data_IF_229279367968
#
_entry.id   IF_229279367968
#
_cell.length_a   1.000
_cell.length_b   1.000
_cell.length_c   1.000
_cell.angle_alpha   90.00
_cell.angle_beta   90.00
_cell.angle_gamma   90.00
#
_symmetry.space_group_name_H-M   'P 1'
#
loop_
_entity.id
_entity.type
_entity.pdbx_description
1 polymer ?
#
# COMPACT_ATOMS: atom_id res chain seq x y z
N UNK A 1 22.23 2.63 36.31
CA UNK A 1 21.43 2.36 35.62
C UNK A 1 20.85 3.19 34.71
N UNK A 2 20.78 2.87 33.41
CA UNK A 2 20.20 4.10 32.29
C UNK A 2 18.65 3.48 31.98
N UNK A 3 17.75 4.34 32.66
CA UNK A 3 16.64 3.91 31.88
C UNK A 3 16.40 4.43 30.58
N UNK A 4 16.20 2.92 29.43
CA UNK A 4 15.81 3.60 28.11
C UNK A 4 14.30 4.45 28.15
N UNK A 5 14.48 5.44 27.23
CA UNK A 5 13.35 5.92 27.44
C UNK A 5 12.34 5.29 26.04
N UNK A 6 11.26 4.74 26.23
CA UNK A 6 10.78 3.79 25.44
C UNK A 6 10.20 5.17 24.44
N UNK A 7 10.07 5.38 23.15
CA UNK A 7 9.56 5.85 22.10
C UNK A 7 8.30 5.59 21.79
N UNK A 8 7.15 6.18 22.27
CA UNK A 8 5.86 5.86 21.88
C UNK A 8 5.43 6.64 20.40
N UNK A 9 4.83 5.66 19.84
CA UNK A 9 4.24 6.37 18.34
C UNK A 9 2.77 6.30 18.31
N UNK A 10 2.37 7.54 18.81
CA UNK A 10 0.45 7.10 18.59
C UNK A 10 0.06 6.65 17.53
N UNK A 11 -0.66 5.67 16.44
CA UNK A 11 -0.89 5.74 15.53
C UNK A 11 -2.48 5.32 15.74
N UNK A 12 -3.03 6.07 16.73
CA UNK A 12 -4.17 5.66 16.88
C UNK A 12 -5.38 6.63 16.17
N UNK A 13 -4.64 7.64 15.26
CA UNK A 13 -5.89 7.99 14.13
C UNK A 13 -5.04 7.33 12.65
N UNK A 14 -3.86 6.62 12.66
CA UNK A 14 -3.36 6.39 11.61
C UNK A 14 -4.47 5.15 10.63
N UNK A 15 -5.19 5.65 9.83
CA UNK A 15 -6.30 4.51 9.00
C UNK A 15 -5.74 3.11 8.62
N UNK A 16 -4.19 3.67 7.86
CA UNK A 16 -3.27 2.33 7.73
C UNK A 16 -3.11 1.21 8.66
N UNK A 17 -3.00 2.08 9.81
CA UNK A 17 -2.58 1.32 11.20
C UNK A 17 -3.84 0.32 11.62
N UNK A 18 -4.62 1.17 11.51
CA UNK A 18 -6.28 0.90 11.87
C UNK A 18 -6.50 -0.06 11.36
N UNK A 19 -6.23 -0.32 9.81
CA UNK A 19 -6.56 -1.27 9.08
C UNK A 19 -5.84 -2.51 8.60
N UNK A 20 -4.54 -2.39 8.72
CA UNK A 20 -3.61 -3.24 8.19
C UNK A 20 -2.83 -3.94 8.61
N UNK A 21 -2.53 -3.09 9.68
CA UNK A 21 -0.84 -4.02 10.87
C UNK A 21 -1.33 -4.91 11.43
N UNK A 22 -2.72 -5.38 12.04
CA UNK A 22 -2.98 -6.79 12.53
C UNK A 22 -2.71 -7.74 11.88
N UNK A 23 -2.49 -7.69 10.34
CA UNK A 23 -2.28 -8.79 9.39
C UNK A 23 -1.77 -8.23 8.10
N UNK A 24 -0.83 -7.08 8.15
CA UNK A 24 0.53 -7.14 7.52
C UNK A 24 1.89 -8.15 8.10
N UNK A 25 1.24 -9.19 8.12
CA UNK A 25 2.28 -10.30 8.49
C UNK A 25 2.94 -10.99 7.50
N UNK A 26 4.58 -10.00 7.18
CA UNK A 26 5.45 -10.36 6.65
C UNK A 26 6.58 -9.67 7.04
N UNK A 27 6.11 -8.40 8.09
CA UNK A 27 7.43 -8.00 8.31
C UNK A 27 8.15 -6.71 7.43
N UNK A 28 9.11 -6.44 7.72
CA UNK A 28 10.23 -5.75 6.48
C UNK A 28 10.58 -6.35 5.29
N UNK A 29 10.52 -6.02 4.11
CA UNK A 29 10.58 -6.66 3.45
C UNK A 29 11.80 -7.32 3.10
N UNK A 30 11.72 -8.99 3.02
CA UNK A 30 12.85 -9.30 2.74
C UNK A 30 13.45 -9.75 1.24
N UNK A 31 14.52 -8.75 1.31
CA UNK A 31 15.18 -8.62 -0.04
C UNK A 31 15.30 -6.95 -0.72
N UNK A 32 16.16 -6.66 -1.67
CA UNK A 32 16.33 -5.67 -1.99
C UNK A 32 15.59 -5.07 -2.60
N UNK A 33 14.17 -4.88 -2.29
CA UNK A 33 13.15 -4.29 -2.84
C UNK A 33 13.70 -2.46 -2.79
N UNK A 34 13.93 -2.27 -3.95
CA UNK A 34 14.40 -0.92 -4.30
C UNK A 34 12.96 0.02 -5.08
N UNK A 35 13.03 1.02 -5.11
CA UNK A 35 12.26 1.85 -5.53
C UNK A 35 10.60 1.50 -5.20
N UNK A 36 10.12 1.06 -4.15
CA UNK A 36 8.83 0.37 -3.72
C UNK A 36 7.96 2.18 -3.26
N UNK A 37 6.75 2.05 -4.24
CA UNK A 37 5.98 3.20 -3.83
C UNK A 37 4.68 2.46 -3.39
N UNK A 38 4.17 3.09 -2.59
CA UNK A 38 2.72 2.16 -1.69
C UNK A 38 1.64 3.57 -1.90
N UNK A 39 1.08 2.18 -2.10
CA UNK A 39 -0.46 2.97 -2.62
C UNK A 39 -1.66 2.32 -2.07
N UNK A 40 -2.93 3.22 -1.82
CA UNK A 40 -4.15 2.74 -0.96
C UNK A 40 -5.15 3.02 -1.97
N UNK A 41 -5.37 1.70 -2.82
CA UNK A 41 -7.10 2.38 -3.87
C UNK A 41 -8.26 1.48 -3.03
N UNK A 42 -9.15 2.19 -3.43
CA UNK A 42 -10.56 2.33 -2.60
C UNK A 42 -11.35 1.41 -4.15
N UNK A 43 -12.21 0.29 -4.24
CA UNK A 43 -12.77 0.03 -4.94
C UNK A 43 -14.53 0.29 -4.41
N UNK A 44 -14.72 1.04 -5.29
CA UNK A 44 -16.53 -0.09 -5.48
C UNK A 44 -17.04 -1.35 -5.37
N UNK A 45 -17.79 -1.57 -4.39
CA UNK A 45 -18.78 -3.20 -4.18
C UNK A 45 -19.36 -2.93 -5.57
N UNK A 46 -18.40 -3.72 -6.77
CA UNK A 46 -18.89 -3.85 -7.65
C UNK A 46 -18.06 -5.24 -8.04
N UNK A 47 -18.87 -6.23 -8.52
CA UNK A 47 -17.83 -7.66 -9.10
C UNK A 47 -16.98 -7.10 -9.96
N UNK A 48 -15.49 -7.85 -9.80
CA UNK A 48 -14.75 -8.11 -10.61
C UNK A 48 -13.88 -6.62 -10.76
N UNK A 49 -14.13 -5.83 -9.99
CA UNK A 49 -13.34 -4.61 -10.20
C UNK A 49 -11.93 -4.70 -9.43
N UNK A 50 -11.10 -5.34 -8.54
CA UNK A 50 -10.00 -6.36 -8.41
C UNK A 50 -9.21 -6.89 -9.59
N UNK A 51 -9.95 -7.98 -10.35
CA UNK A 51 -9.35 -8.41 -10.81
C UNK A 51 -9.59 -7.81 -12.23
N UNK A 52 -9.80 -6.71 -12.96
CA UNK A 52 -9.55 -6.37 -13.56
C UNK A 52 -8.23 -5.31 -13.50
N UNK A 53 -8.00 -4.61 -12.35
CA UNK A 53 -6.96 -3.75 -12.25
C UNK A 53 -5.80 -4.63 -11.78
N UNK A 54 -6.01 -6.15 -11.10
CA UNK A 54 -4.99 -6.70 -11.67
C UNK A 54 -4.23 -7.17 -12.96
N UNK A 55 -5.40 -7.60 -13.79
CA UNK A 55 -5.20 -7.37 -14.94
C UNK A 55 -4.31 -6.62 -16.23
N UNK A 56 -4.81 -5.31 -15.73
CA UNK A 56 -4.21 -4.27 -15.80
C UNK A 56 -2.64 -3.57 -15.23
N UNK A 57 -2.66 -4.45 -14.50
CA UNK A 57 -1.28 -4.37 -13.76
C UNK A 57 -0.09 -4.97 -14.03
N UNK A 58 -0.62 -6.81 -14.56
CA UNK A 58 0.24 -7.82 -14.20
C UNK A 58 1.17 -7.44 -15.99
N UNK A 59 1.27 -6.24 -16.64
CA UNK A 59 2.02 -6.28 -17.22
C UNK A 59 3.38 -5.35 -17.47
N UNK A 60 3.28 -4.70 -16.21
CA UNK A 60 4.58 -3.34 -16.37
C UNK A 60 5.30 -3.07 -15.17
N UNK A 61 4.85 -3.19 -13.92
CA UNK A 61 5.13 -3.34 -12.38
C UNK A 61 4.98 -4.25 -11.97
N UNK A 62 6.23 -4.47 -10.76
CA UNK A 62 6.09 -5.71 -9.99
C UNK A 62 5.49 -5.29 -8.65
N UNK A 63 4.42 -6.18 -8.40
CA UNK A 63 3.78 -5.99 -7.03
C UNK A 63 4.40 -6.47 -5.62
N UNK A 64 5.41 -5.81 -5.31
CA UNK A 64 6.01 -5.97 -3.65
C UNK A 64 5.37 -7.01 -2.63
N UNK A 65 3.96 -5.53 -2.72
CA UNK A 65 3.07 -6.02 -1.50
C UNK A 65 2.01 -5.89 -1.98
N UNK A 66 0.85 -6.82 -1.43
CA UNK A 66 -0.68 -7.10 -1.72
C UNK A 66 -1.58 -6.95 -0.53
N UNK A 67 -2.12 -6.53 0.11
CA UNK A 67 -3.11 -6.65 1.27
C UNK A 67 -4.75 -5.91 0.72
N UNK A 68 -5.09 -7.18 0.75
CA UNK A 68 -7.07 -6.78 0.69
C UNK A 68 -7.70 -6.91 1.88
N UNK A 69 -8.57 -5.90 1.97
CA UNK A 69 -9.35 -6.00 3.41
C UNK A 69 -10.73 -5.37 2.98
N UNK A 70 -11.63 -5.99 2.91
CA UNK A 70 -13.07 -5.93 3.53
C UNK A 70 -13.35 -5.12 4.62
N UNK A 71 -13.92 -4.07 4.12
CA UNK A 71 -14.60 -3.19 5.37
C UNK A 71 -15.53 -3.16 4.92
N UNK A 72 -16.67 -3.68 6.17
CA UNK A 72 -18.59 -4.31 5.64
C UNK A 72 -19.42 -2.86 5.49
N UNK A 73 -18.79 -1.80 4.40
CA UNK A 73 -19.47 -1.05 4.27
C UNK A 73 -19.38 -0.45 2.61
N UNK A 74 -19.60 -1.31 1.72
CA UNK A 74 -19.55 -1.07 0.34
C UNK A 74 -18.29 -0.23 -0.57
N UNK A 75 -16.92 -0.50 -0.04
CA UNK A 75 -15.96 -0.22 -0.39
C UNK A 75 -14.54 -1.37 -0.04
N UNK A 76 -14.25 -1.77 -0.98
CA UNK A 76 -13.11 -2.51 -0.67
C UNK A 76 -11.89 -1.66 -0.75
N UNK A 77 -10.98 -1.87 0.31
CA UNK A 77 -9.63 -1.52 0.59
C UNK A 77 -8.44 -1.94 0.48
N UNK A 78 -7.64 -1.88 -0.77
CA UNK A 78 -6.54 -2.45 -1.64
C UNK A 78 -5.44 -1.55 -0.96
N UNK A 79 -4.46 -2.18 0.06
CA UNK A 79 -2.72 -1.77 0.13
C UNK A 79 -2.01 -2.36 -1.33
N UNK A 80 -1.62 -2.22 -1.84
CA UNK A 80 -0.75 -1.90 -3.00
C UNK A 80 1.06 -1.87 -2.84
N UNK A 81 2.12 -2.40 -2.72
CA UNK A 81 3.40 -1.74 -3.29
C UNK A 81 3.87 -2.08 -4.80
N UNK A 82 4.20 -1.27 -5.00
CA UNK A 82 5.05 -1.13 -6.74
C UNK A 82 6.47 -1.21 -6.60
N UNK A 83 6.84 -1.83 -7.32
CA UNK A 83 8.60 -1.21 -7.38
C UNK A 83 8.79 -0.45 -8.99
N UNK A 84 8.65 0.90 -8.95
CA UNK A 84 8.66 1.59 -10.32
C UNK A 84 9.64 2.62 -9.88
N UNK A 85 11.21 1.85 -10.74
CA UNK A 85 12.23 2.63 -10.77
C UNK A 85 11.90 4.27 -11.75
N UNK A 86 12.75 5.18 -11.19
CA UNK A 86 12.70 6.68 -11.05
C UNK A 86 12.45 6.72 -12.82
N UNK A 87 13.01 6.36 -13.56
CA UNK A 87 12.43 6.25 -15.11
C UNK A 87 11.07 6.35 -15.37
N UNK A 88 10.18 5.43 -14.52
CA UNK A 88 8.96 5.11 -15.03
C UNK A 88 8.20 5.77 -14.16
N UNK A 89 8.48 6.92 -13.29
CA UNK A 89 7.73 8.00 -12.62
C UNK A 89 6.60 8.28 -13.52
N UNK A 90 6.79 8.59 -15.05
CA UNK A 90 5.24 9.41 -15.88
C UNK A 90 4.98 8.85 -16.52
N UNK A 91 5.07 7.48 -16.73
CA UNK A 91 4.16 6.31 -17.20
C UNK A 91 3.44 5.60 -15.90
N UNK A 92 4.09 5.41 -15.03
CA UNK A 92 3.28 5.19 -13.50
C UNK A 92 2.15 5.93 -13.42
N UNK A 93 2.54 7.61 -13.50
CA UNK A 93 1.44 8.36 -13.26
C UNK A 93 0.46 8.61 -14.12
N UNK A 94 0.60 8.28 -15.01
CA UNK A 94 -0.41 7.88 -16.33
C UNK A 94 -1.09 6.78 -16.46
N UNK A 95 -0.88 5.77 -16.01
CA UNK A 95 -1.08 4.19 -15.59
C UNK A 95 -2.02 4.60 -15.03
N UNK A 96 -1.62 5.41 -13.29
CA UNK A 96 -2.52 5.77 -12.46
C UNK A 96 -4.27 6.14 -12.66
N UNK A 97 -3.88 7.36 -13.60
CA UNK A 97 -4.93 8.22 -14.04
C UNK A 97 -5.48 7.49 -15.00
N UNK A 98 -5.12 6.49 -15.49
CA UNK A 98 -5.76 5.56 -16.29
C UNK A 98 -6.78 4.81 -15.26
N UNK A 99 -6.49 4.39 -14.35
CA UNK A 99 -7.24 3.70 -13.51
C UNK A 99 -8.45 4.71 -12.56
N UNK A 100 -9.87 4.37 -13.14
CA UNK A 100 -10.69 5.38 -12.33
C UNK A 100 -11.21 5.20 -11.09
N UNK A 101 -10.43 4.45 -10.13
CA UNK A 101 -10.26 3.91 -8.83
C UNK A 101 -9.47 5.87 -7.96
N UNK A 102 -10.39 5.51 -7.00
CA UNK A 102 -9.77 6.15 -6.02
C UNK A 102 -8.47 5.98 -5.40
N UNK A 103 -7.25 6.36 -5.24
CA UNK A 103 -6.36 5.95 -4.36
C UNK A 103 -5.37 6.82 -3.70
N UNK A 104 -4.46 6.74 -3.42
CA UNK A 104 -3.95 7.86 -1.94
C UNK A 104 -2.30 6.96 -2.21
N UNK A 105 -1.37 7.87 -2.46
CA UNK A 105 -0.04 7.57 -2.23
C UNK A 105 0.49 7.57 -0.31
N UNK A 106 0.82 6.02 0.08
CA UNK A 106 1.00 5.40 1.32
C UNK A 106 2.43 5.90 1.64
N UNK A 107 3.42 5.58 0.62
CA UNK A 107 4.71 6.06 0.68
C UNK A 107 5.61 6.58 1.66
N UNK A 108 5.00 7.49 2.00
CA UNK A 108 5.84 8.62 3.48
C UNK A 108 5.31 8.15 4.54
N UNK A 109 4.06 7.28 4.58
CA UNK A 109 3.53 6.80 6.06
C UNK A 109 4.24 6.57 7.00
N UNK A 110 4.41 7.18 7.96
CA UNK A 110 5.22 6.92 9.57
C UNK A 110 4.44 5.17 9.74
N UNK A 111 3.73 4.80 9.59
CA UNK A 111 3.61 2.95 10.05
C UNK A 111 4.16 2.46 9.02
N UNK A 112 4.02 2.72 7.88
CA UNK A 112 4.80 2.02 6.66
C UNK A 112 6.52 1.94 6.72
N UNK A 113 6.94 3.30 7.19
CA UNK A 113 8.36 3.59 6.88
C UNK A 113 8.92 2.78 8.25
N UNK A 114 8.15 2.84 9.15
CA UNK A 114 8.57 2.06 11.14
C UNK A 114 8.53 0.96 10.47
N UNK A 115 7.54 0.09 10.56
CA UNK A 115 7.22 -1.21 10.10
C UNK A 115 7.48 -2.20 9.29
N UNK A 116 7.64 -1.22 7.86
CA UNK A 116 7.39 -2.20 6.66
C UNK A 116 8.78 -1.79 5.74
N UNK A 117 9.22 -0.90 5.99
CA UNK A 117 10.62 -0.40 5.40
C UNK A 117 12.01 -0.89 6.80
#
# INVERSE_FOLDING_TARGET
RVGGAYTVLDLSDNELAKVHTRYLAGGKARGDVQHERLYRFEFPDRPRALATFLEALQREWNISLFHYRNHGADVGRVLVGFQVPPEDHERFQAFLDQLAYVYHEETANEMYQTFML
#
